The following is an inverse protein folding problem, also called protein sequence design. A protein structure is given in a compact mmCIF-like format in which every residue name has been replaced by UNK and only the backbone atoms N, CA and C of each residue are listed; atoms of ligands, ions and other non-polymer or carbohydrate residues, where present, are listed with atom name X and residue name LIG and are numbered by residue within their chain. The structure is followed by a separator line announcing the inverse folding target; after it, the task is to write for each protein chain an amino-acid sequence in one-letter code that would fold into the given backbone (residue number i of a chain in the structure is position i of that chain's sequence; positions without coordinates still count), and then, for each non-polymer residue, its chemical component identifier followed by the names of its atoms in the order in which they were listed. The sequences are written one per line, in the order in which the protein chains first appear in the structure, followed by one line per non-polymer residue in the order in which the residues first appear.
data_IF_000498516104
#
_entry.id   IF_000498516104
#
_cell.length_a   1.000
_cell.length_b   1.000
_cell.length_c   1.000
_cell.angle_alpha   90.00
_cell.angle_beta   90.00
_cell.angle_gamma   90.00
#
_symmetry.space_group_name_H-M   'P 1'
#
loop_
_entity.id
_entity.type
_entity.pdbx_description
1 polymer ?
#
# COMPACT_ATOMS: atom_id res chain seq x y z
N UNK A 1 -21.86 -7.04 -12.62
CA UNK A 1 -20.69 -7.93 -13.44
C UNK A 1 -19.97 -6.57 -14.42
N UNK A 2 -20.29 -5.62 -14.06
CA UNK A 2 -19.67 -4.08 -14.79
C UNK A 2 -18.08 -4.61 -13.76
N UNK A 3 -18.37 -4.33 -13.02
CA UNK A 3 -16.80 -3.93 -11.80
C UNK A 3 -16.10 -5.20 -12.21
N UNK A 4 -16.39 -6.54 -12.59
CA UNK A 4 -15.65 -7.60 -12.78
C UNK A 4 -14.97 -7.19 -14.71
N UNK A 5 -15.70 -6.88 -15.20
CA UNK A 5 -15.69 -6.66 -16.49
C UNK A 5 -14.13 -5.83 -16.87
N UNK A 6 -14.56 -4.39 -15.68
CA UNK A 6 -14.01 -3.05 -15.82
C UNK A 6 -12.23 -3.55 -15.16
N UNK A 7 -11.98 -4.46 -14.39
CA UNK A 7 -11.03 -4.98 -13.60
C UNK A 7 -10.60 -5.82 -14.45
N UNK A 8 -11.02 -7.06 -15.17
CA UNK A 8 -10.16 -7.38 -16.23
C UNK A 8 -9.78 -6.85 -17.32
N UNK A 9 -10.49 -5.79 -18.24
CA UNK A 9 -9.76 -4.56 -19.19
C UNK A 9 -9.15 -4.36 -18.57
N UNK A 10 -8.76 -3.63 -17.15
CA UNK A 10 -7.33 -2.95 -17.24
C UNK A 10 -6.15 -3.62 -16.75
N UNK A 11 -6.50 -4.85 -16.18
CA UNK A 11 -5.75 -6.37 -16.29
C UNK A 11 -5.04 -6.19 -17.52
N UNK A 12 -5.50 -6.52 -18.55
CA UNK A 12 -4.99 -6.93 -19.81
C UNK A 12 -4.59 -5.27 -21.21
N UNK A 13 -5.02 -4.40 -20.28
CA UNK A 13 -4.28 -3.14 -21.05
C UNK A 13 -3.11 -2.90 -20.10
N UNK A 14 -3.15 -2.98 -19.09
CA UNK A 14 -1.89 -2.93 -18.43
C UNK A 14 -0.63 -3.96 -18.56
N UNK A 15 -1.19 -5.36 -18.78
CA UNK A 15 -0.51 -5.98 -19.10
C UNK A 15 0.69 -5.83 -20.56
N UNK A 16 -0.71 -5.76 -21.74
CA UNK A 16 -0.33 -5.32 -22.99
C UNK A 16 0.88 -4.16 -22.90
N UNK A 17 0.83 -3.28 -22.24
CA UNK A 17 2.03 -2.13 -22.23
C UNK A 17 3.40 -2.81 -21.59
N UNK A 18 3.52 -4.33 -20.91
CA UNK A 18 4.97 -4.40 -20.01
C UNK A 18 5.23 -5.19 -21.64
N UNK A 19 6.58 -5.02 -21.62
CA UNK A 19 7.27 -4.97 -22.60
C UNK A 19 9.35 -4.89 -21.67
N UNK A 20 10.05 -5.04 -22.85
CA UNK A 20 11.50 -4.96 -22.05
C UNK A 20 11.88 -3.70 -21.70
N UNK A 21 11.18 -2.62 -22.06
CA UNK A 21 11.37 -1.04 -21.87
C UNK A 21 10.61 -0.99 -19.87
N UNK A 22 9.48 -1.83 -19.68
CA UNK A 22 9.16 -1.88 -18.72
C UNK A 22 10.62 -2.69 -17.18
N UNK A 23 11.17 -3.39 -18.03
CA UNK A 23 12.20 -4.57 -16.85
C UNK A 23 12.96 -3.38 -16.60
N UNK A 24 13.47 -2.09 -17.68
CA UNK A 24 14.56 -1.79 -17.24
C UNK A 24 14.30 -0.43 -16.86
N UNK A 25 13.20 0.65 -17.17
CA UNK A 25 12.86 1.12 -16.66
C UNK A 25 11.70 2.02 -15.64
N UNK A 26 10.42 0.81 -16.60
CA UNK A 26 9.44 1.83 -15.64
C UNK A 26 9.15 0.88 -14.05
N UNK A 27 9.59 0.01 -14.09
CA UNK A 27 9.60 -1.17 -12.75
C UNK A 27 10.93 -1.10 -11.60
N UNK A 28 11.94 -0.68 -12.10
CA UNK A 28 12.93 -0.35 -11.38
C UNK A 28 12.36 1.23 -11.03
N UNK A 29 11.97 2.47 -11.76
CA UNK A 29 11.57 3.57 -11.49
C UNK A 29 10.61 3.38 -10.56
N UNK A 30 9.38 3.02 -10.23
CA UNK A 30 8.48 2.18 -9.62
C UNK A 30 8.41 2.08 -8.04
N UNK A 31 9.96 0.59 -8.59
CA UNK A 31 10.08 0.28 -6.86
C UNK A 31 10.85 1.55 -6.82
N UNK A 32 11.96 1.78 -6.93
CA UNK A 32 12.85 3.23 -6.62
C UNK A 32 11.98 4.48 -5.96
N UNK A 33 11.21 4.92 -6.18
CA UNK A 33 10.07 5.68 -5.82
C UNK A 33 9.36 5.29 -4.40
N UNK A 34 8.89 4.67 -4.32
CA UNK A 34 8.78 3.82 -3.08
C UNK A 34 9.58 3.87 -2.03
N UNK A 35 11.17 3.07 -1.98
CA UNK A 35 11.74 3.04 -1.81
C UNK A 35 12.62 4.25 -1.24
N UNK A 36 12.89 4.95 -2.00
CA UNK A 36 13.02 6.63 -1.97
C UNK A 36 12.61 7.00 -0.90
N UNK A 37 11.20 7.32 -1.23
CA UNK A 37 10.14 7.49 -0.30
C UNK A 37 10.33 7.29 1.16
N UNK A 38 10.57 5.96 1.56
CA UNK A 38 10.64 4.95 2.48
C UNK A 38 12.49 5.52 3.34
N UNK A 39 13.06 5.72 2.82
CA UNK A 39 14.60 6.49 2.76
C UNK A 39 14.37 7.37 3.20
N UNK A 40 13.90 8.94 2.32
CA UNK A 40 14.02 9.70 2.62
C UNK A 40 13.13 10.58 3.54
N UNK A 41 11.81 10.48 3.62
CA UNK A 41 10.89 10.62 4.66
C UNK A 41 11.09 10.29 6.03
N UNK A 42 11.27 9.02 6.59
CA UNK A 42 12.03 8.84 8.21
C UNK A 42 13.32 9.77 7.96
N UNK A 43 14.45 10.11 7.03
CA UNK A 43 15.50 10.73 7.46
C UNK A 43 15.55 11.85 7.56
N UNK A 44 14.62 12.53 6.80
CA UNK A 44 14.17 14.26 7.32
C UNK A 44 13.72 14.18 8.66
N UNK A 45 12.51 13.29 8.61
CA UNK A 45 12.15 13.74 10.37
C UNK A 45 13.21 13.57 11.66
N UNK A 46 14.03 12.28 11.21
CA UNK A 46 15.26 12.58 12.16
C UNK A 46 15.75 13.79 11.83
N UNK A 47 16.63 14.43 11.19
CA UNK A 47 17.19 15.40 11.05
C UNK A 47 16.60 16.29 11.72
N UNK A 48 15.62 16.48 11.35
CA UNK A 48 14.54 17.91 12.14
C UNK A 48 14.41 17.71 13.88
N UNK A 49 14.39 16.17 14.08
CA UNK A 49 14.87 16.12 15.45
C UNK A 49 15.49 16.31 16.62
N UNK A 50 17.05 15.86 15.43
CA UNK A 50 18.22 15.54 16.26
C UNK A 50 18.19 17.14 16.65
N UNK A 51 17.89 18.31 16.46
CA UNK A 51 18.02 19.45 16.96
C UNK A 51 17.29 19.64 17.77
N UNK A 52 16.19 19.40 18.23
CA UNK A 52 15.24 19.89 19.50
C UNK A 52 15.39 18.86 20.79
N UNK A 53 16.42 17.24 20.51
CA UNK A 53 16.03 16.35 21.23
C UNK A 53 17.63 16.24 22.05
N UNK A 54 18.34 16.98 21.84
CA UNK A 54 19.49 16.41 22.32
C UNK A 54 19.52 16.26 24.22
N UNK A 55 18.39 16.36 24.97
CA UNK A 55 18.24 16.11 26.32
C UNK A 55 17.28 15.39 26.45
N UNK A 56 17.18 13.82 27.11
CA UNK A 56 16.58 12.88 27.55
C UNK A 56 15.77 12.82 26.69
N UNK A 57 15.39 11.02 26.35
CA UNK A 57 14.88 10.49 25.86
C UNK A 57 15.38 8.55 25.47
N UNK A 58 15.25 8.31 26.26
CA UNK A 58 15.44 6.61 26.34
C UNK A 58 14.46 6.07 25.62
N UNK A 59 13.41 6.61 24.99
CA UNK A 59 12.35 5.80 23.78
C UNK A 59 12.70 6.70 22.34
N UNK A 60 13.74 7.10 22.40
CA UNK A 60 14.22 7.58 20.91
C UNK A 60 15.10 6.51 20.37
N UNK A 61 15.58 5.35 21.71
CA UNK A 61 16.30 4.35 21.49
C UNK A 61 15.25 3.27 20.91
N UNK A 62 14.29 3.04 21.31
CA UNK A 62 12.73 2.11 20.92
C UNK A 62 12.32 2.52 19.84
N UNK A 63 12.29 4.02 19.66
CA UNK A 63 11.74 4.05 18.10
C UNK A 63 12.94 4.22 16.99
N UNK A 64 14.06 3.83 17.06
CA UNK A 64 14.87 3.67 16.24
C UNK A 64 15.37 1.96 16.13
N UNK A 65 14.73 0.90 16.62
CA UNK A 65 14.56 -0.35 16.95
C UNK A 65 13.24 -0.37 15.20
N UNK A 66 12.79 0.37 15.23
CA UNK A 66 11.32 0.53 14.14
C UNK A 66 12.23 1.35 12.81
N UNK A 67 13.01 1.43 12.92
CA UNK A 67 13.88 2.23 11.74
C UNK A 67 14.14 1.31 10.82
N UNK A 68 13.85 0.92 9.21
CA UNK A 68 14.23 -0.23 8.75
C UNK A 68 15.78 0.34 7.63
N UNK A 69 16.09 -0.62 8.13
CA UNK A 69 18.22 0.18 7.65
C UNK A 69 18.12 0.15 6.07
N UNK A 70 19.29 0.86 5.67
CA UNK A 70 19.33 1.69 4.49
C UNK A 70 19.86 0.09 3.34
N UNK A 71 20.37 -0.69 4.30
CA UNK A 71 21.26 -1.65 3.43
C UNK A 71 19.92 -2.89 3.23
N UNK A 72 18.91 -2.71 4.04
CA UNK A 72 18.06 -3.87 3.59
C UNK A 72 16.71 -3.17 2.54
N UNK A 73 16.26 -1.64 2.73
CA UNK A 73 15.49 -1.25 1.67
C UNK A 73 16.66 -1.54 -0.23
N UNK A 74 17.96 -1.39 -0.16
CA UNK A 74 19.11 -1.42 -0.78
C UNK A 74 19.23 -3.18 -1.76
N UNK A 75 18.64 -3.83 -0.70
CA UNK A 75 18.55 -5.67 -1.03
C UNK A 75 16.79 -5.38 -1.70
N UNK A 76 16.25 -5.21 -0.77
CA UNK A 76 14.56 -5.12 -1.39
C UNK A 76 14.55 -4.58 -2.78
N UNK A 77 14.80 -3.74 -3.44
CA UNK A 77 15.10 -2.98 -4.66
C UNK A 77 15.64 -4.14 -5.77
N UNK A 78 16.56 -5.24 -5.18
CA UNK A 78 16.98 -6.10 -6.36
C UNK A 78 15.90 -7.29 -6.10
N UNK A 79 15.81 -7.47 -5.03
CA UNK A 79 14.52 -8.91 -4.74
C UNK A 79 13.31 -8.11 -5.99
N UNK A 80 12.50 -7.20 -5.60
CA UNK A 80 11.64 -6.42 -6.32
C UNK A 80 12.05 -6.64 -7.66
N UNK A 81 12.90 -6.02 -8.22
CA UNK A 81 13.37 -6.24 -9.93
C UNK A 81 13.61 -7.60 -10.62
N UNK A 82 13.99 -8.17 -9.82
CA UNK A 82 13.80 -10.01 -10.27
C UNK A 82 12.58 -10.44 -10.66
N UNK A 83 11.94 -10.31 -9.13
CA UNK A 83 10.14 -10.44 -9.42
C UNK A 83 9.44 -9.79 -10.62
N UNK A 84 9.40 -8.59 -10.87
CA UNK A 84 9.08 -7.86 -11.36
C UNK A 84 9.50 -8.50 -12.52
N UNK A 85 10.73 -8.48 -13.30
CA UNK A 85 10.91 -9.46 -14.60
C UNK A 85 10.75 -10.94 -14.74
N UNK A 86 10.55 -11.85 -13.66
CA UNK A 86 9.79 -12.92 -13.42
C UNK A 86 8.29 -12.28 -14.04
N UNK A 87 7.58 -11.49 -13.57
CA UNK A 87 6.36 -11.57 -14.07
C UNK A 87 6.07 -11.46 -14.95
N UNK A 88 6.83 -10.31 -15.73
CA UNK A 88 6.65 -10.47 -17.51
C UNK A 88 6.70 -11.87 -18.44
N UNK A 89 8.00 -12.68 -17.54
CA UNK A 89 7.65 -13.93 -18.02
C UNK A 89 6.89 -14.30 -18.58
N UNK A 90 6.00 -14.73 -17.09
CA UNK A 90 4.92 -15.54 -16.62
C UNK A 90 3.27 -14.79 -17.49
N UNK A 91 3.22 -13.28 -17.73
CA UNK A 91 2.38 -12.40 -18.23
C UNK A 91 2.57 -13.12 -19.52
N UNK A 92 2.91 -13.01 -20.60
CA UNK A 92 2.90 -14.07 -21.94
C UNK A 92 2.62 -15.60 -22.00
N UNK A 93 2.27 -16.13 -21.01
CA UNK A 93 1.58 -17.47 -20.88
C UNK A 93 0.43 -17.48 -20.03
N UNK A 94 0.47 -16.64 -18.73
CA UNK A 94 -0.48 -16.27 -17.43
C UNK A 94 -1.12 -15.55 -17.27
N UNK A 95 -1.93 -14.14 -18.21
CA UNK A 95 -2.24 -12.93 -18.07
C UNK A 95 -2.44 -12.05 -16.81
N UNK A 96 -3.87 -12.74 -16.00
CA UNK A 96 -4.19 -13.18 -15.15
C UNK A 96 -3.83 -13.22 -13.84
N UNK A 97 -2.95 -13.78 -13.35
CA UNK A 97 -1.79 -14.50 -12.56
C UNK A 97 -1.34 -13.93 -12.48
N UNK A 98 -0.31 -13.13 -13.91
CA UNK A 98 0.78 -12.03 -14.11
C UNK A 98 0.44 -10.71 -13.02
N UNK A 99 -0.90 -10.51 -13.45
CA UNK A 99 -1.16 -9.22 -12.91
C UNK A 99 -1.70 -9.26 -11.09
N UNK A 100 -2.26 -10.67 -10.61
CA UNK A 100 -2.54 -10.98 -9.34
C UNK A 100 -1.47 -10.30 -8.65
N UNK A 101 0.00 -11.39 -9.26
CA UNK A 101 0.82 -11.29 -8.39
C UNK A 101 1.38 -9.24 -8.35
N UNK A 102 1.47 -8.62 -9.43
CA UNK A 102 1.98 -7.51 -9.25
C UNK A 102 1.27 -6.46 -7.99
N UNK A 103 -0.15 -6.63 -8.25
CA UNK A 103 -1.40 -6.27 -7.12
C UNK A 103 -0.47 -6.80 -5.72
N UNK A 104 -0.06 -7.52 -5.82
CA UNK A 104 0.43 -8.14 -4.32
C UNK A 104 1.50 -7.73 -3.91
N UNK A 105 2.25 -7.19 -4.83
CA UNK A 105 3.55 -6.94 -5.08
C UNK A 105 4.11 -5.51 -4.68
N UNK A 106 2.81 -4.79 -5.91
CA UNK A 106 2.59 -3.30 -5.21
C UNK A 106 1.89 -3.18 -3.92
N UNK A 107 1.23 -3.86 -3.16
CA UNK A 107 0.33 -4.10 -1.82
C UNK A 107 1.83 -4.03 -0.99
N UNK A 108 2.94 -4.55 -1.12
CA UNK A 108 3.88 -4.64 -0.46
C UNK A 108 4.32 -3.45 -0.25
N UNK A 109 5.03 -2.97 -1.63
CA UNK A 109 5.71 -1.86 -1.90
C UNK A 109 5.49 -0.62 -0.74
N UNK A 110 3.93 -0.53 -1.39
CA UNK A 110 2.67 0.79 -0.75
C UNK A 110 2.91 0.47 1.44
N UNK A 111 2.95 -0.96 1.60
CA UNK A 111 3.14 -1.38 2.96
C UNK A 111 4.57 -0.73 4.11
N UNK A 112 5.64 -0.95 3.17
CA UNK A 112 6.94 -0.45 3.64
C UNK A 112 6.58 1.59 3.51
N UNK A 113 6.11 1.91 2.47
CA UNK A 113 5.63 3.08 2.48
C UNK A 113 4.73 3.40 3.41
N UNK A 114 3.85 3.05 4.02
CA UNK A 114 3.43 3.33 5.06
C UNK A 114 3.86 3.64 6.18
N UNK A 115 4.48 2.08 6.42
CA UNK A 115 5.49 2.65 8.01
C UNK A 115 6.48 3.49 8.00
N UNK A 116 7.01 3.36 6.85
CA UNK A 116 7.54 4.91 6.70
C UNK A 116 7.54 6.11 6.93
N UNK A 117 6.33 6.30 6.44
CA UNK A 117 5.14 8.12 6.33
C UNK A 117 5.19 8.22 7.96
N UNK A 118 4.20 6.36 8.25
CA UNK A 118 3.44 6.77 9.64
C UNK A 118 4.60 6.65 11.14
N UNK A 119 6.50 5.86 10.71
CA UNK A 119 7.92 5.89 11.50
C UNK A 119 7.80 7.83 11.71
N UNK A 120 8.35 8.31 10.35
CA UNK A 120 8.06 9.69 10.40
C UNK A 120 7.53 10.91 11.02
N UNK A 121 6.19 10.64 11.04
CA UNK A 121 5.52 11.29 11.68
C UNK A 121 5.21 11.27 13.34
N UNK A 122 5.53 10.07 13.35
CA UNK A 122 5.65 9.97 14.95
C UNK A 122 6.41 10.44 15.15
N UNK A 123 7.56 10.45 15.32
CA UNK A 123 8.63 11.52 15.50
C UNK A 123 8.93 12.32 15.76
N UNK A 124 8.36 13.23 14.87
CA UNK A 124 8.34 14.98 14.99
C UNK A 124 7.18 14.74 16.21
N UNK A 125 6.15 14.15 16.19
CA UNK A 125 5.73 14.32 17.61
C UNK A 125 6.14 14.18 18.98
N UNK A 126 6.81 15.25 19.67
CA UNK A 126 7.37 15.54 21.04
C UNK A 126 7.11 14.73 22.28
N UNK A 127 5.59 14.59 22.29
CA UNK A 127 5.17 13.61 23.54
C UNK A 127 5.14 12.51 23.45
N UNK A 128 6.06 11.74 24.64
CA UNK A 128 6.19 10.41 24.73
C UNK A 128 5.32 9.88 24.59
N UNK A 129 4.22 9.91 25.26
CA UNK A 129 2.85 8.98 25.63
C UNK A 129 1.80 9.08 24.46
N UNK A 130 1.88 10.07 23.74
CA UNK A 130 0.98 9.99 22.41
C UNK A 130 1.89 9.50 21.38
N UNK A 131 3.58 9.36 21.33
CA UNK A 131 4.40 8.51 20.70
C UNK A 131 3.62 6.59 20.91
N UNK A 132 3.51 6.32 21.77
CA UNK A 132 3.26 5.02 22.58
C UNK A 132 1.47 4.68 21.56
N UNK A 133 0.49 5.47 22.13
CA UNK A 133 -0.86 5.66 21.86
C UNK A 133 -0.92 5.07 20.62
N UNK A 134 0.18 6.43 19.30
CA UNK A 134 -0.25 5.74 18.14
C UNK A 134 0.72 4.54 17.51
N UNK A 135 1.93 4.18 18.22
CA UNK A 135 2.14 2.89 18.11
C UNK A 135 0.99 1.64 18.10
N UNK A 136 0.36 1.99 19.11
CA UNK A 136 -1.15 0.87 19.58
C UNK A 136 -2.29 0.86 18.49
N UNK A 137 -2.32 2.15 18.10
CA UNK A 137 -3.33 2.54 16.88
C UNK A 137 -2.86 1.90 15.46
N UNK A 138 -1.57 1.83 15.23
CA UNK A 138 -0.49 1.72 13.75
C UNK A 138 -0.88 0.70 14.32
N UNK A 139 -0.43 -0.57 15.19
CA UNK A 139 -0.94 -2.16 14.74
C UNK A 139 -1.98 -2.58 15.41
N UNK A 140 -3.14 -1.86 15.65
CA UNK A 140 -4.66 -1.77 15.64
C UNK A 140 -5.33 -1.65 14.12
N UNK A 141 -4.34 -0.86 13.51
CA UNK A 141 -4.46 -0.55 11.63
C UNK A 141 -4.22 -2.04 11.03
N UNK A 142 -3.03 -2.92 11.23
CA UNK A 142 -2.96 -4.27 10.68
C UNK A 142 -4.09 -4.98 11.38
N UNK A 143 -4.32 -4.82 11.75
CA UNK A 143 -5.05 -6.00 12.81
C UNK A 143 -6.31 -6.13 11.55
N UNK A 144 -7.07 -4.11 11.98
CA UNK A 144 -8.28 -3.73 11.05
C UNK A 144 -8.53 -4.46 9.20
N UNK A 145 -6.62 -4.56 8.69
CA UNK A 145 -6.55 -4.53 7.69
C UNK A 145 -6.69 -6.15 7.04
N UNK A 146 -6.19 -6.79 8.54
CA UNK A 146 -6.22 -8.17 8.42
C UNK A 146 -7.81 -8.82 8.14
N UNK A 147 -8.48 -8.61 9.48
CA UNK A 147 -9.81 -8.54 9.19
C UNK A 147 -10.73 -8.19 7.72
N UNK A 148 -10.38 -6.93 7.60
CA UNK A 148 -10.44 -6.94 6.22
C UNK A 148 -9.76 -7.86 5.06
N UNK A 149 -9.00 -8.48 5.01
CA UNK A 149 -8.74 -9.40 4.01
C UNK A 149 -9.39 -11.03 4.20
N UNK A 150 -9.72 -11.10 5.32
CA UNK A 150 -10.80 -12.28 5.64
C UNK A 150 -12.71 -12.09 5.74
N UNK A 151 -12.77 -11.02 5.78
CA UNK A 151 -14.06 -10.58 5.40
C UNK A 151 -14.52 -10.60 4.24
N UNK A 152 -15.29 -11.49 3.93
CA UNK A 152 -15.63 -12.10 2.17
C UNK A 152 -17.31 -10.84 2.32
N UNK A 153 -16.73 -9.83 0.90
CA UNK A 153 -17.21 -8.81 0.69
C UNK A 153 -18.47 -9.21 0.15
N UNK A 154 -19.55 -9.42 0.54
CA UNK A 154 -20.83 -9.94 -0.20
C UNK A 154 -21.21 -8.39 -0.78
N UNK A 155 -20.89 -7.24 -0.78
CA UNK A 155 -21.04 -5.95 -1.02
C UNK A 155 -19.87 -5.23 -1.30
N UNK A 156 -19.87 -5.43 -3.00
CA UNK A 156 -18.28 -4.66 -3.39
C UNK A 156 -19.19 -3.45 -4.18
N UNK A 157 -19.21 -2.77 -3.31
CA UNK A 157 -19.33 -0.86 -3.72
C UNK A 157 -18.23 -0.66 -3.84
N UNK A 158 -17.43 -0.14 -4.63
CA UNK A 158 -16.35 0.29 -5.04
C UNK A 158 -16.38 1.99 -4.52
N UNK A 159 -17.42 2.11 -4.08
CA UNK A 159 -17.76 3.71 -3.86
C UNK A 159 -18.71 4.32 -2.50
N UNK A 160 -19.23 2.78 -1.92
CA UNK A 160 -20.18 3.30 -0.57
C UNK A 160 -19.29 4.24 0.82
N UNK A 161 -18.62 4.74 0.64
CA UNK A 161 -17.63 5.08 1.89
C UNK A 161 -18.67 6.83 2.18
N UNK A 162 -19.12 6.13 3.73
CA UNK A 162 -20.01 7.34 4.59
C UNK A 162 -18.78 7.73 5.11
N UNK A 163 -18.16 9.34 4.19
CA UNK A 163 -16.65 9.66 4.87
C UNK A 163 -17.31 10.57 6.12
N UNK A 164 -18.50 10.96 6.19
CA UNK A 164 -18.94 11.41 7.31
C UNK A 164 -18.58 10.90 8.77
N UNK A 165 -18.26 9.96 8.79
CA UNK A 165 -18.40 9.18 9.92
C UNK A 165 -16.62 9.19 10.74
N UNK A 166 -15.84 8.96 9.87
CA UNK A 166 -14.63 8.78 10.01
C UNK A 166 -13.71 9.87 10.14
N UNK A 167 -14.35 10.82 9.30
CA UNK A 167 -13.86 12.44 9.87
C UNK A 167 -14.36 12.75 10.82
N UNK A 168 -15.73 12.92 11.49
CA UNK A 168 -16.00 12.84 12.30
C UNK A 168 -15.15 12.17 13.45
N UNK A 169 -14.92 11.21 13.43
CA UNK A 169 -13.64 10.48 14.70
C UNK A 169 -12.26 11.33 15.02
N UNK A 170 -11.65 11.82 13.59
CA UNK A 170 -10.68 11.90 13.17
C UNK A 170 -10.58 13.26 13.75
N UNK A 171 -11.54 14.73 13.73
CA UNK A 171 -12.03 15.94 14.49
C UNK A 171 -12.13 15.55 15.73
N UNK A 172 -13.04 14.19 16.47
CA UNK A 172 -12.77 14.40 17.79
C UNK A 172 -11.72 13.90 18.66
N UNK A 173 -11.05 12.92 17.72
CA UNK A 173 -9.51 12.74 18.19
C UNK A 173 -8.50 14.03 18.19
N UNK A 174 -8.72 14.74 17.38
CA UNK A 174 -8.16 15.89 17.41
C UNK A 174 -8.34 16.88 18.40
N UNK A 175 -9.65 17.30 18.70
CA UNK A 175 -10.37 17.72 19.51
C UNK A 175 -9.36 17.58 21.35
N UNK A 176 -9.40 16.71 21.01
CA UNK A 176 -8.75 16.06 22.60
C UNK A 176 -7.31 15.82 22.67
N UNK A 177 -6.96 15.42 21.65
CA UNK A 177 -5.50 15.46 21.66
C UNK A 177 -4.49 16.76 21.45
N UNK A 178 -5.28 17.50 20.53
CA UNK A 178 -4.42 18.82 20.59
C UNK A 178 -4.73 19.71 21.59
N UNK A 179 -6.13 19.55 22.13
CA UNK A 179 -6.15 20.58 23.45
C UNK A 179 -5.04 20.00 24.58
N UNK A 180 -5.03 18.09 24.87
CA UNK A 180 -3.50 18.07 25.72
C UNK A 180 -2.72 18.42 25.57
N UNK A 181 -2.38 18.41 23.67
CA UNK A 181 -0.78 19.09 23.58
C UNK A 181 -0.51 20.33 23.91
N UNK A 182 -1.33 20.88 23.64
CA UNK A 182 -1.60 22.69 23.95
C UNK A 182 -1.29 23.19 25.56
N UNK A 183 -2.03 22.21 26.54
CA UNK A 183 -1.73 22.16 27.79
C UNK A 183 -0.47 21.61 28.28
N UNK A 184 0.21 20.57 27.56
CA UNK A 184 1.36 20.07 28.26
C UNK A 184 2.90 20.27 27.40
N UNK A 185 2.63 21.13 26.39
CA UNK A 185 3.92 21.83 26.19
C UNK A 185 4.00 23.30 26.16
N UNK A 186 4.57 23.37 27.66
CA UNK A 186 5.03 25.01 28.38
C UNK A 186 5.88 25.51 27.82
N UNK A 187 6.29 24.56 26.59
CA UNK A 187 7.79 24.70 25.76
C UNK A 187 7.89 26.36 25.39
N UNK A 188 6.86 26.71 24.44
CA UNK A 188 6.66 27.67 23.46
C UNK A 188 6.08 28.85 23.67
N UNK A 189 6.72 29.90 23.26
CA UNK A 189 6.05 31.55 23.97
C UNK A 189 5.16 32.00 23.00
N UNK A 190 5.18 31.46 22.03
CA UNK A 190 3.84 31.95 20.59
C UNK A 190 3.17 31.06 20.43
N UNK A 191 1.80 31.79 20.88
CA UNK A 191 0.96 30.74 20.37
C UNK A 191 0.03 30.37 18.97
N UNK A 192 1.10 30.60 17.88
CA UNK A 192 1.26 30.15 16.56
C UNK A 192 2.05 28.80 16.58
N UNK A 193 3.44 28.69 17.46
CA UNK A 193 3.76 27.74 17.05
C UNK A 193 3.16 26.04 18.06
N UNK A 194 2.21 26.96 19.12
CA UNK A 194 1.69 25.72 19.56
C UNK A 194 0.96 25.42 18.73
N UNK A 195 -0.16 26.19 18.07
CA UNK A 195 -0.61 25.85 17.17
C UNK A 195 -0.21 24.70 15.79
N UNK A 196 0.75 25.30 15.69
CA UNK A 196 1.47 24.60 14.14
C UNK A 196 1.89 23.08 14.73
N UNK A 197 2.74 23.00 16.25
CA UNK A 197 2.62 21.83 16.84
C UNK A 197 1.52 20.58 17.51
N UNK A 198 0.36 21.49 17.22
CA UNK A 198 -0.95 20.37 17.82
C UNK A 198 -1.37 20.24 16.17
N UNK A 199 -1.47 20.32 15.19
CA UNK A 199 -1.36 20.10 14.02
C UNK A 199 -0.48 18.66 13.87
N UNK A 200 0.85 18.86 14.04
CA UNK A 200 1.87 17.87 14.01
C UNK A 200 1.23 16.21 14.26
N UNK A 201 0.26 16.43 15.78
CA UNK A 201 -0.29 15.43 16.54
C UNK A 201 -1.16 14.59 15.63
N UNK A 202 -1.76 15.48 14.62
CA UNK A 202 -2.72 14.80 13.52
C UNK A 202 -1.84 13.79 11.97
N UNK A 203 -1.00 14.10 11.95
CA UNK A 203 -0.30 13.54 11.01
C UNK A 203 0.35 11.98 11.02
N UNK A 204 0.55 11.10 12.17
CA UNK A 204 -0.01 9.71 12.49
C UNK A 204 -1.18 9.17 12.02
N UNK A 205 -2.23 9.90 12.45
CA UNK A 205 -3.81 9.91 12.33
C UNK A 205 -3.89 9.66 10.99
N UNK A 206 -3.83 10.76 10.05
CA UNK A 206 -3.99 11.20 8.96
C UNK A 206 -3.42 10.11 8.06
N UNK A 207 -1.94 9.57 8.36
CA UNK A 207 -1.36 8.38 7.71
C UNK A 207 -2.48 7.00 8.20
N UNK A 208 -2.85 6.75 8.65
CA UNK A 208 -3.26 5.43 9.24
C UNK A 208 -4.71 5.28 8.69
N UNK A 209 -5.42 6.92 8.28
CA UNK A 209 -6.97 6.50 7.83
C UNK A 209 -6.59 6.35 6.47
N UNK A 210 -5.64 7.20 5.54
CA UNK A 210 -5.48 7.15 4.72
C UNK A 210 -5.15 6.18 3.79
N UNK A 211 -4.03 5.48 4.69
CA UNK A 211 -3.66 4.37 3.83
C UNK A 211 -4.96 3.25 4.43
N UNK A 212 -5.12 3.10 5.45
CA UNK A 212 -6.16 2.41 5.16
C UNK A 212 -7.06 1.62 4.29
N UNK A 213 -7.67 3.28 3.90
CA UNK A 213 -8.47 3.28 2.81
C UNK A 213 -7.57 2.81 1.20
N UNK A 214 -6.79 3.12 1.22
CA UNK A 214 -5.95 2.74 -0.20
C UNK A 214 -6.00 1.38 0.22
N UNK A 215 -5.13 0.59 1.13
CA UNK A 215 -5.05 -0.84 1.32
C UNK A 215 -6.21 -1.47 1.10
N UNK A 216 -7.49 -1.31 1.72
CA UNK A 216 -8.98 -1.91 1.14
C UNK A 216 -9.34 -1.88 -0.02
N UNK A 217 -9.05 -0.67 -1.06
CA UNK A 217 -9.09 -0.56 -2.19
C UNK A 217 -8.42 -1.85 -3.35
N UNK A 218 -7.03 -1.55 -2.46
CA UNK A 218 -6.30 -3.06 -3.25
C UNK A 218 -6.24 -4.24 -2.97
N UNK A 219 -6.64 -4.42 -1.29
CA UNK A 219 -7.05 -6.09 -1.13
C UNK A 219 -8.06 -6.76 -2.17
N UNK A 220 -9.47 -5.66 -2.10
CA UNK A 220 -11.12 -5.83 -2.72
C UNK A 220 -10.34 -5.78 -4.16
N UNK A 221 -9.27 -5.24 -4.51
CA UNK A 221 -8.99 -5.71 -6.22
C UNK A 221 -8.50 -7.04 -6.25
N UNK A 222 -7.17 -7.54 -5.34
CA UNK A 222 -6.92 -8.51 -5.04
C UNK A 222 -7.46 -9.65 -5.00
N UNK A 223 -9.01 -9.70 -4.50
CA UNK A 223 -10.17 -10.53 -3.99
C UNK A 223 -10.96 -10.81 -5.10
N UNK A 224 -10.98 -9.49 -5.91
CA UNK A 224 -11.41 -9.78 -7.26
C UNK A 224 -10.61 -10.94 -8.75
N UNK A 225 -9.85 -10.27 -8.69
CA UNK A 225 -9.08 -11.01 -9.50
C UNK A 225 -8.44 -12.97 -8.76
N UNK A 226 -8.09 -12.72 -7.60
CA UNK A 226 -8.29 -14.44 -6.80
C UNK A 226 -9.71 -14.71 -7.49
N UNK A 227 -11.10 -14.32 -7.23
CA UNK A 227 -12.21 -15.35 -7.88
C UNK A 227 -12.03 -15.66 -8.80
N UNK A 228 -11.97 -14.60 -10.00
CA UNK A 228 -11.01 -14.84 -11.36
C UNK A 228 -10.47 -16.15 -11.77
N UNK A 229 -9.27 -16.09 -10.60
CA UNK A 229 -8.49 -16.84 -10.95
C UNK A 229 -8.80 -18.39 -10.73
N UNK A 230 -9.65 -18.03 -9.47
CA UNK A 230 -10.56 -19.73 -9.16
C UNK A 230 -11.12 -20.23 -9.89
N UNK A 231 -12.06 -19.56 -10.80
CA UNK A 231 -13.39 -19.78 -11.51
C UNK A 231 -12.87 -19.29 -13.06
N UNK A 232 -11.98 -19.85 -13.80
CA UNK A 232 -10.90 -18.65 -15.55
C UNK A 232 -12.08 -19.02 -16.49
N UNK A 233 -12.56 -20.36 -16.60
CA UNK A 233 -13.31 -20.99 -17.76
C UNK A 233 -14.57 -20.02 -17.80
N UNK A 234 -15.63 -20.06 -16.80
CA UNK A 234 -16.62 -19.34 -16.31
C UNK A 234 -16.61 -17.91 -16.81
N UNK A 235 -15.52 -17.39 -16.55
CA UNK A 235 -15.26 -16.17 -15.91
C UNK A 235 -15.06 -15.51 -17.55
N UNK A 236 -14.37 -16.16 -18.29
CA UNK A 236 -13.14 -16.28 -19.71
C UNK A 236 -14.98 -16.36 -20.85
N UNK A 237 -15.70 -17.24 -21.00
CA UNK A 237 -17.37 -17.62 -21.28
C UNK A 237 -17.91 -16.79 -21.32
N UNK A 238 -18.62 -16.20 -19.91
CA UNK A 238 -19.30 -14.93 -19.72
C UNK A 238 -18.90 -13.76 -20.12
N UNK A 239 -18.01 -13.33 -19.95
CA UNK A 239 -17.13 -12.00 -20.31
C UNK A 239 -17.07 -12.16 -21.66
N UNK A 240 -16.52 -13.02 -22.39
CA UNK A 240 -17.26 -13.20 -24.33
C UNK A 240 -15.56 -13.34 -24.63
N UNK A 241 -14.48 -13.60 -23.73
CA UNK A 241 -13.32 -13.80 -24.25
C UNK A 241 -12.78 -14.86 -24.91
N UNK A 242 -11.88 -14.73 -26.13
CA UNK A 242 -11.41 -15.78 -26.62
C UNK A 242 -9.97 -16.46 -25.82
N UNK A 243 -9.67 -17.77 -26.03
CA UNK A 243 -8.35 -18.34 -25.18
C UNK A 243 -7.45 -17.56 -25.60
N UNK A 244 -7.11 -16.90 -26.90
CA UNK A 244 -5.76 -16.17 -27.11
C UNK A 244 -5.49 -15.08 -26.39
N UNK A 245 -7.37 -14.29 -26.17
CA UNK A 245 -7.02 -13.23 -25.13
C UNK A 245 -7.43 -13.22 -24.23
N UNK A 246 -7.31 -14.20 -23.79
CA UNK A 246 -7.28 -14.67 -21.95
C UNK A 246 -5.91 -15.15 -21.32
N UNK A 247 -5.57 -16.64 -22.04
CA UNK A 247 -4.62 -16.67 -21.31
C UNK A 247 -3.30 -16.59 -22.41
N UNK A 248 -2.97 -15.64 -23.75
CA UNK A 248 -2.36 -15.56 -24.61
C UNK A 248 -1.61 -16.93 -25.12
N UNK A 249 -0.92 -16.39 -26.44
CA UNK A 249 -0.47 -17.51 -27.63
C UNK A 249 0.85 -18.36 -27.20
N UNK A 250 1.13 -17.93 -25.72
CA UNK A 250 2.33 -18.89 -24.95
C UNK A 250 1.73 -19.74 -24.40
N UNK A 251 0.57 -19.85 -23.68
CA UNK A 251 -0.33 -20.45 -22.82
C UNK A 251 -0.40 -21.73 -23.60
N UNK A 252 -0.45 -22.76 -22.62
CA UNK A 252 -0.91 -24.29 -23.12
C UNK A 252 -2.16 -24.33 -23.46
N UNK A 253 -2.89 -23.96 -22.82
CA UNK A 253 -4.67 -23.93 -23.15
C UNK A 253 -4.97 -23.28 -24.76
N UNK A 254 -3.81 -22.10 -24.95
CA UNK A 254 -3.98 -21.87 -26.28
C UNK A 254 -2.74 -22.96 -27.38
N UNK A 255 -2.37 -23.41 -27.02
CA UNK A 255 -1.49 -24.83 -27.71
C UNK A 255 -2.66 -25.75 -27.88
N UNK A 256 -3.03 -26.50 -26.48
CA UNK A 256 -4.03 -27.30 -26.57
C UNK A 256 -5.26 -26.89 -27.56
N UNK A 257 -6.00 -25.86 -27.49
CA UNK A 257 -6.83 -25.40 -28.34
C UNK A 257 -6.74 -25.58 -30.25
N UNK A 258 -5.47 -24.94 -30.49
CA UNK A 258 -5.02 -25.01 -31.99
C UNK A 258 -4.85 -26.46 -32.22
N UNK A 259 -4.04 -27.61 -31.48
CA UNK A 259 -4.00 -28.82 -31.57
C UNK A 259 -5.27 -29.48 -31.94
N UNK A 260 -6.38 -29.16 -31.08
CA UNK A 260 -7.67 -30.14 -31.37
C UNK A 260 -8.17 -29.40 -32.44
N UNK A 261 -8.34 -27.52 -32.87
CA UNK A 261 -9.09 -27.40 -34.42
C UNK A 261 -7.85 -28.24 -35.41
N UNK A 262 -6.51 -28.50 -35.54
CA UNK A 262 -5.69 -28.64 -36.53
C UNK A 262 -6.30 -30.35 -37.01
N UNK A 263 -6.89 -31.05 -35.99
CA UNK A 263 -7.30 -32.35 -35.91
C UNK A 263 -8.91 -32.69 -36.33
N UNK A 264 -9.41 -31.63 -36.31
CA UNK A 264 -11.14 -31.71 -37.36
C UNK A 264 -10.88 -31.06 -38.42
#
# INVERSE_FOLDING_TARGET
MENIKSVVNIAFENIRKWNVIHIFFIFPFSIAFFLIAAYIVPNISLALTKEILFLENHLLKIDYLFFVPDIFLGLLFFIFWFLYTYMIIISKSRKLFAYFLNQCFFLTLCLLMYHAFFYASNILVGSTFLRIVYWVLYLLSFIYLFFGFYKSSKNITILSFNSNKISYIAILAWVVLGTINIFTNNMLSNSYLKFLNSLLVLIPLFCIVIFNYFFFVMIDTIKIIYQILKNQEYYRKELGYSIEEWYGKKSKMYRDSVKQNDLE
#
